data_IF_674617820548
#
_entry.id   IF_674617820548
#
_cell.length_a   1.000
_cell.length_b   1.000
_cell.length_c   1.000
_cell.angle_alpha   90.00
_cell.angle_beta   90.00
_cell.angle_gamma   90.00
#
_symmetry.space_group_name_H-M   'P 1'
#
loop_
_entity.id
_entity.type
_entity.pdbx_description
1 polymer ?
#
# COMPACT_ATOMS: atom_id res chain seq x y z
N UNK A 1 65.78 21.17 9.30
CA UNK A 1 64.81 22.54 9.20
C UNK A 1 64.59 22.60 8.20
N UNK A 2 62.92 22.36 8.62
CA UNK A 2 61.98 22.26 6.78
C UNK A 2 60.86 21.26 7.37
N UNK A 3 59.80 21.26 8.33
CA UNK A 3 59.17 20.20 8.65
C UNK A 3 58.09 20.83 7.50
N UNK A 4 57.09 20.12 6.89
CA UNK A 4 56.08 20.68 6.29
C UNK A 4 54.67 19.72 7.04
N UNK A 5 53.95 20.26 7.59
CA UNK A 5 52.58 19.83 8.18
C UNK A 5 51.43 19.90 6.85
N UNK A 6 51.25 18.93 6.14
CA UNK A 6 50.16 19.07 5.09
C UNK A 6 48.54 19.00 5.92
N UNK A 7 48.16 20.33 6.28
CA UNK A 7 47.05 20.30 6.45
C UNK A 7 45.77 19.68 5.61
N UNK A 8 45.32 18.53 5.84
CA UNK A 8 44.03 17.81 5.71
C UNK A 8 42.80 18.24 5.74
N UNK A 9 42.17 18.84 4.77
CA UNK A 9 41.04 19.57 4.76
C UNK A 9 39.95 18.68 5.21
N UNK A 10 39.23 18.90 6.36
CA UNK A 10 38.17 18.01 6.99
C UNK A 10 36.99 18.14 6.51
N UNK A 11 36.86 19.06 5.80
CA UNK A 11 35.18 19.75 4.32
C UNK A 11 35.13 18.66 2.91
N UNK A 12 36.12 17.69 3.36
CA UNK A 12 35.72 16.95 1.89
C UNK A 12 34.27 16.07 2.75
N UNK A 13 33.16 16.10 2.70
CA UNK A 13 31.98 15.62 3.05
C UNK A 13 32.31 14.60 1.93
N UNK A 14 31.76 13.30 2.64
CA UNK A 14 31.56 11.86 1.82
C UNK A 14 30.67 11.71 0.94
N UNK A 15 31.25 11.52 -0.40
CA UNK A 15 29.51 11.40 -1.02
C UNK A 15 28.75 10.54 -0.56
N UNK A 16 27.25 11.26 -0.99
CA UNK A 16 26.38 10.79 -0.58
C UNK A 16 25.47 9.83 -1.25
N UNK A 17 26.09 8.55 -1.37
CA UNK A 17 25.42 7.24 -1.85
C UNK A 17 24.20 7.37 -1.95
N UNK A 18 23.68 7.20 -3.37
CA UNK A 18 22.40 7.83 -4.09
C UNK A 18 21.41 6.70 -3.31
N UNK A 19 20.02 7.16 -2.31
CA UNK A 19 19.72 6.66 -1.34
C UNK A 19 18.51 5.43 -2.56
N UNK A 20 18.32 5.70 -3.31
CA UNK A 20 18.15 4.40 -4.64
C UNK A 20 19.45 3.28 -4.48
N UNK A 21 20.06 3.20 -4.56
CA UNK A 21 20.98 2.20 -4.76
C UNK A 21 21.21 1.45 -2.71
N UNK A 22 21.26 1.95 -2.09
CA UNK A 22 20.98 1.25 -0.85
C UNK A 22 19.71 0.27 -0.83
N UNK A 23 18.68 0.80 -0.86
CA UNK A 23 17.10 -0.16 -0.94
C UNK A 23 17.36 -0.81 -2.24
N UNK A 24 17.97 -1.13 -3.36
CA UNK A 24 18.42 -1.81 -4.13
C UNK A 24 19.11 -3.24 -3.18
N UNK A 25 20.50 -2.86 -2.54
CA UNK A 25 21.03 -4.06 -2.09
C UNK A 25 20.54 -4.52 -0.77
N UNK A 26 20.11 -3.96 -0.07
CA UNK A 26 19.15 -4.29 1.09
C UNK A 26 18.16 -5.50 0.73
N UNK A 27 17.39 -5.20 -0.09
CA UNK A 27 16.04 -5.68 -0.81
C UNK A 27 16.77 -7.07 -1.49
N UNK A 28 18.61 -7.05 -2.00
CA UNK A 28 18.87 -8.18 -2.97
C UNK A 28 19.40 -8.83 -1.55
N UNK A 29 20.02 -8.44 -0.29
CA UNK A 29 20.45 -8.88 0.97
C UNK A 29 19.22 -9.39 1.52
N UNK A 30 18.14 -9.55 1.83
CA UNK A 30 16.43 -10.13 2.08
C UNK A 30 16.71 -11.34 1.24
N UNK A 31 16.46 -11.12 0.29
CA UNK A 31 16.24 -12.11 -1.01
C UNK A 31 17.37 -13.45 -0.85
N UNK A 32 18.89 -13.28 -0.67
CA UNK A 32 19.08 -14.25 -0.22
C UNK A 32 19.37 -14.92 0.82
N UNK A 33 18.98 -14.53 2.13
CA UNK A 33 18.85 -14.35 3.47
C UNK A 33 17.44 -15.75 3.29
N UNK A 34 16.45 -14.77 2.69
CA UNK A 34 15.19 -16.33 2.89
C UNK A 34 15.53 -17.52 1.89
N UNK A 35 16.02 -17.65 0.59
CA UNK A 35 16.52 -18.33 -0.29
C UNK A 35 17.67 -19.45 0.73
N UNK A 36 18.43 -18.54 1.68
CA UNK A 36 19.48 -19.68 2.19
C UNK A 36 18.48 -19.67 3.15
N UNK A 37 17.71 -19.35 4.23
CA UNK A 37 16.81 -20.22 5.13
C UNK A 37 15.94 -21.18 4.82
N UNK A 38 15.18 -21.19 3.54
CA UNK A 38 14.47 -22.06 2.93
C UNK A 38 15.51 -23.15 2.50
N UNK A 39 16.70 -22.97 1.87
CA UNK A 39 17.48 -24.15 1.45
C UNK A 39 17.91 -25.16 3.06
N UNK A 40 18.17 -24.48 4.03
CA UNK A 40 18.28 -25.29 5.19
C UNK A 40 17.02 -25.89 5.42
N UNK A 41 16.08 -25.00 5.73
CA UNK A 41 15.21 -25.77 5.86
C UNK A 41 14.37 -26.97 5.06
N UNK A 42 14.86 -27.41 3.98
CA UNK A 42 14.71 -28.43 2.71
C UNK A 42 15.24 -29.56 3.48
N UNK A 43 16.84 -29.37 3.49
CA UNK A 43 18.03 -29.68 3.67
C UNK A 43 17.62 -30.76 5.22
N UNK A 44 17.21 -29.88 6.31
CA UNK A 44 16.75 -30.46 7.08
C UNK A 44 15.85 -31.69 7.19
N UNK A 45 14.49 -31.10 6.27
CA UNK A 45 13.73 -32.00 6.58
C UNK A 45 14.12 -33.49 5.42
N UNK A 46 14.58 -33.16 4.37
CA UNK A 46 15.12 -34.59 3.70
C UNK A 46 15.97 -35.42 4.76
N UNK A 47 17.40 -34.49 5.27
CA UNK A 47 17.93 -34.88 6.49
C UNK A 47 16.80 -36.21 7.37
N UNK A 48 16.14 -35.69 7.74
CA UNK A 48 15.17 -36.12 9.12
C UNK A 48 14.39 -37.18 8.33
N UNK A 49 13.74 -37.41 6.74
CA UNK A 49 13.28 -38.39 6.41
C UNK A 49 14.07 -39.47 5.91
N UNK A 50 15.40 -39.26 5.47
CA UNK A 50 16.20 -40.49 5.59
C UNK A 50 16.74 -40.58 6.58
N UNK A 51 16.89 -40.68 7.73
CA UNK A 51 17.03 -40.86 8.89
C UNK A 51 15.94 -41.94 9.55
N UNK A 52 14.51 -41.50 9.64
CA UNK A 52 13.24 -42.05 9.50
C UNK A 52 13.37 -43.20 8.53
N UNK A 53 13.38 -42.62 7.34
CA UNK A 53 13.71 -44.12 6.67
C UNK A 53 14.45 -45.36 6.72
N UNK A 54 15.84 -45.09 6.82
CA UNK A 54 16.95 -45.59 7.37
C UNK A 54 16.61 -46.33 8.49
N UNK A 55 16.16 -45.64 9.69
CA UNK A 55 16.16 -46.60 10.95
C UNK A 55 14.86 -47.36 10.79
N UNK A 56 14.02 -47.43 9.51
CA UNK A 56 12.67 -48.53 9.39
C UNK A 56 13.41 -49.66 8.53
N UNK A 57 14.27 -49.69 7.51
CA UNK A 57 15.37 -50.83 6.95
C UNK A 57 15.75 -51.22 7.89
N UNK A 58 16.76 -50.49 8.78
CA UNK A 58 17.73 -51.43 9.68
C UNK A 58 16.93 -52.49 10.71
N UNK A 59 15.13 -52.00 10.81
CA UNK A 59 14.89 -53.14 11.78
C UNK A 59 14.06 -54.05 11.11
N UNK A 60 13.79 -54.38 9.60
CA UNK A 60 13.79 -55.67 9.00
C UNK A 60 12.18 -55.49 8.68
N UNK A 61 11.42 -54.81 9.39
CA UNK A 61 9.85 -54.62 9.55
C UNK A 61 9.23 -53.96 8.92
N UNK A 62 8.43 -53.74 8.03
CA UNK A 62 7.70 -52.78 7.80
C UNK A 62 6.72 -52.28 8.72
N UNK A 63 7.06 -51.39 9.03
CA UNK A 63 7.06 -50.65 10.73
C UNK A 63 5.91 -49.51 10.02
N UNK A 64 4.68 -49.54 10.02
CA UNK A 64 3.53 -48.70 9.25
C UNK A 64 3.29 -47.86 10.33
N UNK A 65 4.18 -47.56 11.83
CA UNK A 65 4.18 -46.70 12.48
C UNK A 65 5.16 -45.80 11.86
N UNK A 66 6.14 -46.22 11.45
CA UNK A 66 7.14 -44.88 10.62
C UNK A 66 6.55 -44.30 9.43
N UNK A 67 5.36 -44.94 8.84
CA UNK A 67 4.67 -44.62 7.74
C UNK A 67 3.54 -43.05 8.27
N UNK A 68 3.39 -43.55 9.69
CA UNK A 68 2.21 -42.79 10.40
C UNK A 68 2.72 -41.75 10.69
N UNK A 69 4.12 -41.60 10.92
CA UNK A 69 4.94 -40.41 11.92
C UNK A 69 5.13 -39.77 10.09
N UNK A 70 5.67 -40.21 8.88
CA UNK A 70 5.76 -39.23 7.88
C UNK A 70 4.09 -38.10 7.30
N UNK A 71 3.16 -39.33 7.68
CA UNK A 71 2.53 -38.67 7.40
C UNK A 71 1.82 -37.77 8.19
N UNK A 72 2.23 -37.38 9.21
CA UNK A 72 2.02 -36.24 10.10
C UNK A 72 2.86 -34.80 9.92
N UNK A 73 3.53 -34.89 9.10
CA UNK A 73 4.59 -34.14 8.35
C UNK A 73 3.80 -32.88 7.53
N UNK A 74 3.02 -33.97 6.40
CA UNK A 74 2.50 -33.08 5.76
C UNK A 74 1.19 -32.57 6.57
N UNK A 75 0.70 -33.05 7.23
CA UNK A 75 -0.73 -32.62 7.83
C UNK A 75 -0.17 -31.44 8.74
N UNK A 76 0.99 -31.29 9.52
CA UNK A 76 1.64 -30.27 9.94
C UNK A 76 1.79 -28.95 8.92
N UNK A 77 2.59 -29.35 7.93
CA UNK A 77 2.88 -28.31 6.67
C UNK A 77 1.90 -27.37 6.05
N UNK A 78 0.47 -28.64 5.58
CA UNK A 78 -0.70 -27.44 5.42
C UNK A 78 -1.60 -26.68 6.38
N UNK A 79 -1.57 -27.72 7.43
CA UNK A 79 -2.17 -26.81 8.27
C UNK A 79 -1.37 -25.12 8.64
N UNK A 80 -0.18 -25.53 8.46
CA UNK A 80 1.26 -24.01 8.61
C UNK A 80 0.92 -23.23 7.71
N UNK A 81 1.19 -23.38 6.45
CA UNK A 81 0.54 -23.05 5.11
C UNK A 81 -0.97 -22.30 5.51
N UNK A 82 -2.26 -23.18 5.40
CA UNK A 82 -3.11 -22.49 5.58
C UNK A 82 -3.29 -21.48 7.08
N UNK A 83 -3.08 -21.64 8.02
CA UNK A 83 -2.58 -20.69 9.35
C UNK A 83 -2.04 -19.45 9.22
N UNK A 84 -0.86 -19.43 7.76
CA UNK A 84 0.03 -18.51 7.24
C UNK A 84 -0.95 -17.65 6.33
N UNK A 85 -1.91 -18.73 5.45
CA UNK A 85 -2.89 -17.78 4.58
C UNK A 85 -3.91 -16.88 5.58
N UNK A 86 -4.42 -17.65 6.16
CA UNK A 86 -5.34 -16.51 6.97
C UNK A 86 -4.76 -15.33 7.19
N UNK A 87 -4.03 -15.48 8.28
CA UNK A 87 -2.72 -14.80 8.72
C UNK A 87 -2.62 -13.73 7.88
N UNK A 88 -2.04 -13.42 6.74
CA UNK A 88 -1.58 -13.05 5.91
C UNK A 88 -2.70 -12.36 5.28
N UNK A 89 -3.90 -13.27 4.76
CA UNK A 89 -5.25 -12.31 4.04
C UNK A 89 -5.71 -11.07 5.44
N UNK A 90 -5.83 -11.58 6.69
CA UNK A 90 -5.94 -10.99 7.84
C UNK A 90 -5.34 -9.71 8.22
N UNK A 91 -4.05 -9.60 7.93
CA UNK A 91 -3.05 -8.65 8.47
C UNK A 91 -3.33 -7.28 7.80
N UNK A 92 -3.65 -6.77 7.32
CA UNK A 92 -4.24 -5.46 7.43
C UNK A 92 -5.06 -5.34 8.02
N UNK A 93 -5.96 -6.24 8.63
CA UNK A 93 -7.15 -6.10 9.26
C UNK A 93 -6.59 -6.07 10.69
N UNK A 94 -5.60 -7.02 10.57
CA UNK A 94 -5.55 -7.20 12.50
C UNK A 94 -5.07 -6.27 13.36
N UNK A 95 -4.10 -5.13 12.06
CA UNK A 95 -4.08 -3.75 13.05
C UNK A 95 -5.17 -3.42 13.41
N UNK A 96 -6.28 -3.70 13.23
CA UNK A 96 -7.51 -2.93 13.41
C UNK A 96 -8.07 -4.43 14.72
N UNK A 97 -8.03 -5.41 14.43
CA UNK A 97 -8.00 -6.46 15.01
C UNK A 97 -7.38 -6.96 16.26
N UNK A 98 -6.06 -6.07 16.77
CA UNK A 98 -5.27 -6.37 17.83
C UNK A 98 -5.50 -6.59 19.17
N UNK A 99 -6.70 -5.82 19.49
CA UNK A 99 -8.00 -6.06 20.74
C UNK A 99 -7.93 -7.75 20.71
N UNK A 100 -8.97 -8.17 19.76
CA UNK A 100 -9.74 -9.58 19.27
C UNK A 100 -8.73 -10.75 19.22
N UNK A 101 -7.62 -10.39 18.55
CA UNK A 101 -6.36 -11.92 19.08
C UNK A 101 -5.96 -11.14 20.16
N UNK A 102 -5.79 -11.15 21.08
CA UNK A 102 -5.56 -10.84 22.42
C UNK A 102 -7.02 -11.58 23.14
N UNK A 103 -7.69 -11.51 22.55
CA UNK A 103 -8.43 -12.05 23.50
C UNK A 103 -8.57 -13.84 23.16
N UNK A 104 -8.48 -13.82 22.07
CA UNK A 104 -8.25 -14.73 21.06
C UNK A 104 -6.77 -15.71 21.53
N UNK A 105 -6.24 -15.15 21.93
CA UNK A 105 -4.99 -15.93 22.58
C UNK A 105 -5.07 -16.06 24.29
N UNK A 106 -5.83 -15.16 24.70
CA UNK A 106 -6.05 -16.04 26.66
C UNK A 106 -7.38 -16.91 26.29
N UNK A 107 -8.33 -16.79 25.15
CA UNK A 107 -8.81 -17.91 25.63
C UNK A 107 -8.59 -19.91 25.13
N UNK A 108 -7.56 -19.06 24.00
CA UNK A 108 -6.91 -20.35 23.78
C UNK A 108 -5.69 -20.85 25.05
N UNK A 109 -5.44 -19.80 25.33
CA UNK A 109 -4.17 -19.99 26.46
C UNK A 109 -4.77 -20.54 27.92
N UNK A 110 -6.77 -20.31 28.03
CA UNK A 110 -7.38 -20.54 29.17
C UNK A 110 -7.59 -22.35 28.82
N UNK A 111 -8.06 -22.71 27.69
CA UNK A 111 -8.15 -24.18 27.21
C UNK A 111 -6.86 -24.46 27.45
N UNK A 112 -5.79 -24.01 27.11
CA UNK A 112 -4.53 -24.80 27.45
C UNK A 112 -4.81 -24.98 28.46
N UNK A 113 -4.50 -23.93 29.16
CA UNK A 113 -4.06 -24.57 30.82
C UNK A 113 -4.88 -24.82 31.57
N UNK A 114 -6.33 -24.68 31.36
CA UNK A 114 -7.97 -26.35 31.74
C UNK A 114 -7.48 -26.94 31.49
N UNK A 115 -6.88 -27.44 30.03
CA UNK A 115 -6.94 -29.13 29.89
C UNK A 115 -5.34 -29.60 30.46
N UNK A 116 -4.63 -29.05 30.88
CA UNK A 116 -3.35 -29.21 31.40
C UNK A 116 -3.74 -29.53 33.28
N UNK A 117 -4.43 -28.59 33.71
CA UNK A 117 -4.94 -28.58 35.15
C UNK A 117 -5.46 -30.03 34.89
N UNK A 118 -6.19 -30.51 34.35
CA UNK A 118 -6.78 -31.80 34.41
C UNK A 118 -5.78 -33.39 33.69
N UNK A 119 -4.67 -32.80 34.05
CA UNK A 119 -3.47 -33.78 33.75
C UNK A 119 -4.05 -34.88 33.13
N UNK A 120 -4.30 -36.15 32.99
CA UNK A 120 -4.24 -37.02 32.08
C UNK A 120 -5.49 -37.64 31.84
N UNK A 121 -6.65 -36.48 32.25
CA UNK A 121 -7.95 -36.57 31.60
C UNK A 121 -8.93 -35.64 30.64
N UNK A 122 -7.35 -34.55 30.18
CA UNK A 122 -7.58 -33.67 29.47
C UNK A 122 -7.92 -34.12 27.99
N UNK A 123 -8.92 -33.70 27.27
CA UNK A 123 -9.22 -33.62 25.65
C UNK A 123 -8.06 -33.81 25.28
N UNK A 124 -7.13 -32.37 25.03
CA UNK A 124 -6.00 -32.48 24.44
C UNK A 124 -5.01 -33.53 24.68
N UNK A 125 -5.09 -33.88 26.09
CA UNK A 125 -4.09 -34.85 26.51
C UNK A 125 -4.38 -36.19 25.64
N UNK A 126 -5.59 -36.14 25.85
CA UNK A 126 -6.45 -37.52 24.99
C UNK A 126 -6.03 -37.95 23.67
N UNK A 127 -6.48 -36.66 22.62
CA UNK A 127 -5.71 -36.46 21.49
C UNK A 127 -4.06 -36.43 21.18
N UNK A 128 -3.58 -35.86 22.34
CA UNK A 128 -2.36 -36.20 21.69
C UNK A 128 -1.64 -37.56 21.93
N UNK A 129 -2.46 -38.22 23.16
CA UNK A 129 -2.21 -39.96 23.31
C UNK A 129 -2.70 -40.41 21.99
N UNK A 130 -4.01 -40.57 21.16
CA UNK A 130 -4.59 -40.87 20.23
C UNK A 130 -2.85 -40.83 18.96
N UNK A 131 -2.98 -39.51 18.86
CA UNK A 131 -1.94 -39.28 17.80
C UNK A 131 -0.78 -40.10 17.99
N UNK A 132 -0.52 -39.96 19.32
CA UNK A 132 0.90 -40.88 20.12
C UNK A 132 0.69 -42.80 19.95
N UNK A 133 -0.12 -42.86 20.15
CA UNK A 133 -0.68 -44.65 20.04
C UNK A 133 -0.74 -44.80 18.71
N UNK A 134 -1.25 -43.81 17.56
CA UNK A 134 -0.97 -43.97 16.32
C UNK A 134 0.57 -44.05 15.34
N UNK A 135 1.53 -43.32 16.58
CA UNK A 135 2.75 -43.28 16.16
C UNK A 135 3.58 -44.48 17.05
N UNK A 136 3.23 -44.83 17.39
CA UNK A 136 3.78 -46.21 17.95
C UNK A 136 4.48 -45.35 19.29
N UNK A 137 4.69 -46.30 20.33
CA UNK A 137 5.20 -45.82 21.84
C UNK A 137 6.61 -45.39 21.76
N UNK A 138 7.40 -45.94 20.80
CA UNK A 138 8.78 -45.42 20.96
C UNK A 138 8.93 -44.29 21.16
N UNK A 139 8.16 -43.28 20.35
CA UNK A 139 8.47 -42.17 20.40
C UNK A 139 7.72 -41.17 21.55
N UNK A 140 8.62 -40.76 22.49
CA UNK A 140 8.01 -39.39 23.48
C UNK A 140 7.02 -38.99 22.42
N UNK A 141 5.65 -38.66 23.15
CA UNK A 141 4.36 -37.72 23.25
C UNK A 141 5.32 -36.35 22.73
N UNK A 142 6.35 -35.78 23.97
CA UNK A 142 7.03 -34.40 23.31
C UNK A 142 7.22 -34.44 21.81
N UNK A 143 8.33 -35.50 20.68
CA UNK A 143 8.84 -35.16 19.81
C UNK A 143 7.82 -35.26 18.68
N UNK A 144 6.54 -36.04 19.11
CA UNK A 144 5.46 -35.72 18.35
C UNK A 144 4.99 -34.33 18.04
N UNK A 145 4.57 -33.78 19.11
CA UNK A 145 4.48 -32.74 19.39
C UNK A 145 5.26 -31.35 18.75
N UNK A 146 6.81 -31.43 18.99
CA UNK A 146 7.60 -30.68 18.67
C UNK A 146 7.75 -30.50 17.35
N UNK A 147 7.73 -31.73 16.73
CA UNK A 147 7.43 -32.20 14.89
C UNK A 147 6.58 -31.80 14.18
N UNK A 148 5.59 -31.51 14.54
CA UNK A 148 4.14 -30.92 14.59
C UNK A 148 3.91 -29.61 14.41
N UNK A 149 4.44 -28.76 15.65
CA UNK A 149 4.66 -27.33 15.93
C UNK A 149 6.36 -27.17 14.70
N UNK A 150 7.17 -27.83 14.57
CA UNK A 150 7.47 -27.11 13.62
C UNK A 150 7.53 -27.11 12.28
N UNK A 151 6.78 -27.91 11.67
CA UNK A 151 6.21 -27.95 10.53
C UNK A 151 4.97 -26.71 10.03
N UNK A 152 4.00 -26.52 11.01
CA UNK A 152 3.22 -25.41 11.26
C UNK A 152 3.89 -24.05 11.75
N UNK A 153 5.19 -24.40 12.13
CA UNK A 153 6.07 -22.74 11.94
C UNK A 153 6.44 -22.54 10.86
N UNK A 154 6.97 -23.66 10.30
CA UNK A 154 7.53 -23.81 8.94
C UNK A 154 6.63 -23.23 7.58
N UNK A 155 5.29 -24.27 7.68
CA UNK A 155 4.10 -23.38 6.73
C UNK A 155 3.84 -22.03 6.49
N UNK A 156 3.63 -21.42 8.02
CA UNK A 156 3.50 -20.04 8.06
C UNK A 156 4.47 -19.13 7.42
N UNK A 157 5.53 -19.66 7.81
CA UNK A 157 6.74 -19.02 7.08
C UNK A 157 7.03 -18.91 5.68
N UNK A 158 6.66 -20.27 4.88
CA UNK A 158 7.05 -20.21 3.78
C UNK A 158 5.64 -19.36 2.87
N UNK A 159 4.68 -19.65 3.57
CA UNK A 159 3.42 -18.72 3.07
C UNK A 159 4.06 -17.05 3.63
N UNK A 160 4.62 -16.55 4.32
CA UNK A 160 4.41 -15.25 4.72
C UNK A 160 5.77 -14.82 3.62
N UNK A 161 6.84 -15.19 3.34
CA UNK A 161 7.57 -15.22 2.64
C UNK A 161 6.75 -15.11 0.93
N UNK A 162 6.37 -16.19 0.86
CA UNK A 162 5.40 -16.27 -0.68
C UNK A 162 4.22 -15.21 -0.68
N UNK A 163 3.51 -14.67 0.05
CA UNK A 163 2.83 -13.43 -0.10
C UNK A 163 3.64 -12.33 -0.37
N UNK A 164 4.94 -12.12 0.28
CA UNK A 164 5.75 -10.89 0.14
C UNK A 164 6.54 -10.31 -0.81
N UNK A 165 7.15 -11.67 -1.15
CA UNK A 165 7.72 -11.83 -2.11
C UNK A 165 7.16 -12.58 -3.50
N UNK A 166 6.33 -12.83 -3.52
CA UNK A 166 5.63 -13.24 -4.78
C UNK A 166 4.37 -12.66 -5.42
N UNK A 167 3.33 -12.74 -4.36
CA UNK A 167 2.01 -12.18 -4.32
C UNK A 167 2.19 -11.02 -4.23
N UNK A 168 2.72 -10.02 -3.86
CA UNK A 168 2.59 -8.45 -3.42
C UNK A 168 2.96 -8.03 -4.96
N UNK A 169 3.96 -8.31 -5.39
CA UNK A 169 4.23 -7.99 -6.98
C UNK A 169 3.65 -8.26 -8.23
N UNK A 170 2.92 -9.12 -7.89
CA UNK A 170 1.66 -9.95 -8.87
C UNK A 170 0.59 -9.17 -9.21
N UNK A 171 0.08 -9.42 -7.34
CA UNK A 171 -1.24 -8.64 -7.38
C UNK A 171 -1.20 -7.27 -7.72
N UNK A 172 0.93 -6.37 -7.78
CA UNK A 172 0.82 -4.80 -8.16
C UNK A 172 0.33 -4.96 -9.59
N UNK A 173 0.90 -5.81 -10.07
CA UNK A 173 1.10 -5.87 -11.63
C UNK A 173 -0.37 -6.11 -11.96
N UNK A 174 -0.80 -7.09 -11.93
CA UNK A 174 -2.60 -7.28 -12.16
C UNK A 174 -3.19 -6.16 -12.02
N UNK A 175 -3.07 -5.51 -10.89
CA UNK A 175 -3.77 -3.99 -10.64
C UNK A 175 -3.46 -3.39 -11.48
N UNK A 176 -2.37 -2.87 -11.91
CA UNK A 176 -2.20 -2.11 -12.68
C UNK A 176 -2.41 -2.65 -14.40
N UNK A 177 -2.63 -3.40 -14.21
CA UNK A 177 -3.45 -4.60 -15.94
C UNK A 177 -4.73 -4.26 -15.53
N UNK A 178 -5.51 -4.35 -14.53
CA UNK A 178 -6.79 -4.14 -14.54
C UNK A 178 -7.08 -2.39 -14.36
N UNK A 179 -6.09 -1.54 -13.60
CA UNK A 179 -6.56 -0.36 -13.79
C UNK A 179 -6.85 0.30 -15.08
N UNK A 180 -6.90 -0.43 -16.06
CA UNK A 180 -7.22 0.30 -17.86
C UNK A 180 -9.26 -0.13 -17.87
N UNK A 181 -9.47 -1.08 -16.30
CA UNK A 181 -11.36 -0.99 -16.66
C UNK A 181 -11.48 -0.28 -15.87
N UNK A 182 -12.31 0.87 -15.87
CA UNK A 182 -13.03 1.69 -15.03
C UNK A 182 -13.90 1.27 -13.80
N UNK A 183 -14.44 -0.37 -14.23
CA UNK A 183 -15.49 -1.00 -13.07
C UNK A 183 -14.53 -1.93 -12.22
N UNK A 184 -13.53 -1.80 -12.32
CA UNK A 184 -12.88 -3.34 -11.15
C UNK A 184 -12.76 -2.26 -10.02
N UNK A 185 -12.77 -1.26 -10.00
CA UNK A 185 -12.09 -0.58 -8.48
C UNK A 185 -13.41 -0.62 -7.62
N UNK A 186 -14.69 -0.88 -8.17
CA UNK A 186 -15.74 -0.83 -7.40
C UNK A 186 -15.72 -2.27 -6.64
N UNK A 187 -15.00 -3.62 -7.37
CA UNK A 187 -15.37 -4.85 -7.18
C UNK A 187 -13.79 -5.00 -6.18
N UNK A 188 -12.87 -4.19 -6.09
CA UNK A 188 -11.85 -4.12 -4.93
C UNK A 188 -12.29 -3.81 -3.58
N UNK A 189 -13.43 -2.84 -3.84
CA UNK A 189 -14.53 -2.28 -2.47
C UNK A 189 -15.19 -3.03 -2.02
N UNK A 190 -16.07 -4.05 -3.06
CA UNK A 190 -17.12 -5.33 -2.69
C UNK A 190 -16.40 -6.09 -1.65
N UNK A 191 -15.45 -6.37 -1.68
CA UNK A 191 -14.41 -6.98 -0.36
C UNK A 191 -14.43 -6.32 1.01
N UNK A 192 -14.20 -4.87 1.34
CA UNK A 192 -14.60 -4.46 2.40
C UNK A 192 -16.03 -4.10 2.69
N UNK A 193 -16.76 -4.85 3.61
CA UNK A 193 -17.37 -4.66 4.33
C UNK A 193 -18.43 -3.63 4.22
N UNK A 194 -18.85 -3.36 3.21
CA UNK A 194 -20.46 -2.43 3.35
C UNK A 194 -21.46 -3.11 3.44
N UNK A 195 -21.91 -2.56 4.69
CA UNK A 195 -23.73 -3.07 5.01
C UNK A 195 -24.38 -2.77 4.09
N UNK A 196 -24.69 -4.05 2.92
CA UNK A 196 -26.19 -3.08 2.43
C UNK A 196 -27.20 -2.15 3.09
N UNK A 197 -26.99 -0.82 2.19
CA UNK A 197 -28.64 -0.21 2.21
C UNK A 197 -29.81 -0.65 2.70
N UNK A 198 -30.10 -0.20 3.68
CA UNK A 198 -31.72 -0.88 3.85
C UNK A 198 -32.38 -0.39 2.65
N UNK A 199 -33.46 -1.57 2.20
CA UNK A 199 -34.25 -1.51 1.39
C UNK A 199 -35.19 0.06 1.92
N UNK A 200 -35.14 0.88 1.63
CA UNK A 200 -36.19 1.90 1.99
C UNK A 200 -37.00 2.28 0.56
N UNK A 201 -38.16 2.58 0.47
CA UNK A 201 -38.88 2.48 -0.29
C UNK A 201 -39.44 3.76 -0.99
N UNK A 202 -39.53 3.88 -1.86
CA UNK A 202 -40.80 5.29 -2.51
C UNK A 202 -40.20 6.31 -2.45
N UNK A 203 -40.18 7.75 -3.70
CA UNK A 203 -41.12 7.69 -4.28
C UNK A 203 -40.39 8.17 -5.70
N UNK A 204 -40.94 8.04 -7.25
CA UNK A 204 -40.39 9.09 -7.91
C UNK A 204 -40.70 10.33 -8.07
N UNK A 205 -39.89 11.66 -8.37
CA UNK A 205 -40.17 12.49 -8.71
C UNK A 205 -41.24 13.06 -9.71
N UNK A 206 -42.58 14.04 -9.58
CA UNK A 206 -43.43 14.56 -10.72
C UNK A 206 -42.90 15.22 -11.47
N UNK A 207 -42.66 14.79 -13.00
CA UNK A 207 -42.91 15.96 -13.98
C UNK A 207 -43.59 16.64 -13.98
N UNK A 208 -43.61 18.13 -14.36
CA UNK A 208 -44.90 18.76 -15.08
C UNK A 208 -44.65 18.98 -16.38
N UNK A 209 -45.75 18.31 -16.69
CA UNK A 209 -46.49 18.71 -18.26
C UNK A 209 -46.41 19.86 -18.77
N UNK A 210 -45.18 19.65 -19.97
CA UNK A 210 -45.38 21.03 -20.80
C UNK A 210 -46.35 20.63 -22.05
N UNK A 211 -47.41 20.73 -22.42
CA UNK A 211 -47.82 21.03 -23.29
C UNK A 211 -47.69 22.05 -24.46
N UNK A 212 -46.95 22.09 -25.67
CA UNK A 212 -47.26 23.48 -26.38
C UNK A 212 -46.89 22.80 -28.26
N UNK A 213 -48.31 22.26 -28.44
CA UNK A 213 -48.13 22.38 -30.09
C UNK A 213 -48.10 23.55 -30.83
N UNK A 214 -47.50 23.78 -31.88
CA UNK A 214 -47.53 24.91 -33.16
C UNK A 214 -46.44 24.67 -33.92
N UNK A 215 -46.76 23.71 -34.75
CA UNK A 215 -47.21 24.11 -36.49
C UNK A 215 -46.41 25.73 -37.05
N UNK A 216 -46.16 25.28 -37.95
CA UNK A 216 -45.70 25.67 -39.13
C UNK A 216 -44.80 26.70 -39.54
N UNK A 217 -43.89 26.76 -40.51
CA UNK A 217 -42.52 27.73 -40.91
C UNK A 217 -41.92 26.93 -42.05
N UNK A 218 -42.38 26.54 -43.02
CA UNK A 218 -41.14 26.05 -44.27
C UNK A 218 -40.63 27.44 -44.82
N UNK A 219 -39.35 27.57 -44.97
CA UNK A 219 -38.67 28.32 -45.74
C UNK A 219 -37.03 27.92 -46.57
N UNK A 220 -36.74 27.55 -47.66
CA UNK A 220 -35.96 27.47 -48.16
C UNK A 220 -34.93 29.22 -49.20
N UNK A 221 -33.90 28.86 -48.85
CA UNK A 221 -33.05 30.01 -49.38
C UNK A 221 -31.61 29.57 -49.32
N UNK A 222 -30.97 29.53 -49.98
CA UNK A 222 -30.20 29.38 -51.22
C UNK A 222 -29.36 30.65 -50.81
N UNK A 223 -27.94 30.68 -51.39
CA UNK A 223 -27.03 31.42 -51.99
C UNK A 223 -26.38 32.64 -51.30
N UNK A 224 -25.25 32.26 -51.21
CA UNK A 224 -23.98 33.34 -50.71
C UNK A 224 -22.47 33.38 -50.28
N UNK A 225 -22.10 33.58 -51.59
CA UNK A 225 -20.67 33.43 -51.80
C UNK A 225 -20.24 34.76 -51.05
N UNK A 226 -19.43 35.21 -50.42
CA UNK A 226 -18.65 36.51 -50.06
C UNK A 226 -17.29 36.02 -49.96
N UNK A 227 -16.14 36.54 -50.87
CA UNK A 227 -15.28 37.39 -50.93
C UNK A 227 -14.21 37.13 -49.98
N UNK A 228 -12.35 37.29 -50.27
CA UNK A 228 -11.50 37.05 -49.04
C UNK A 228 -11.44 38.31 -48.73
N UNK A 229 -11.27 38.98 -47.66
CA UNK A 229 -10.80 39.93 -46.62
C UNK A 229 -9.26 39.73 -46.77
N UNK A 230 -8.41 40.53 -47.43
CA UNK A 230 -7.81 41.14 -47.34
C UNK A 230 -6.87 41.30 -45.79
N UNK A 231 -5.43 41.03 -46.21
CA UNK A 231 -3.92 41.39 -44.96
C UNK A 231 -3.98 42.58 -44.69
N UNK A 232 -3.82 43.06 -43.40
CA UNK A 232 -3.22 43.77 -42.83
C UNK A 232 -2.91 43.62 -41.36
N UNK A 233 -1.69 43.56 -41.83
CA UNK A 233 -0.21 43.80 -40.95
C UNK A 233 -0.46 44.07 -39.35
N UNK A 234 -0.09 43.09 -38.80
CA UNK A 234 0.18 43.11 -37.13
C UNK A 234 1.19 44.37 -36.79
N UNK A 235 0.81 45.75 -36.31
CA UNK A 235 1.64 46.39 -35.67
C UNK A 235 2.55 45.93 -34.52
N UNK A 236 3.68 45.85 -34.48
CA UNK A 236 4.58 45.40 -32.94
C UNK A 236 3.97 46.05 -31.98
N UNK A 237 3.66 45.60 -30.85
CA UNK A 237 3.63 46.36 -29.69
C UNK A 237 4.41 46.59 -28.90
N UNK A 238 4.87 47.91 -28.82
CA UNK A 238 6.02 48.44 -28.55
C UNK A 238 6.42 47.83 -26.82
N UNK A 239 7.38 47.44 -27.08
CA UNK A 239 8.07 47.21 -25.31
C UNK A 239 9.04 47.91 -24.51
N UNK A 240 7.86 48.64 -23.77
CA UNK A 240 7.79 49.92 -22.91
C UNK A 240 7.49 50.43 -21.60
N UNK A 241 7.37 48.94 -21.07
CA UNK A 241 6.95 49.44 -19.65
C UNK A 241 6.90 47.88 -18.88
N UNK A 242 8.00 47.38 -18.70
CA UNK A 242 8.42 46.55 -17.31
C UNK A 242 8.54 47.46 -16.56
N UNK A 243 7.52 48.21 -15.81
CA UNK A 243 7.46 48.43 -14.14
C UNK A 243 7.68 47.59 -13.21
N UNK A 244 9.06 47.83 -12.79
CA UNK A 244 9.89 46.80 -11.71
C UNK A 244 9.20 46.73 -10.54
N UNK A 245 7.91 45.96 -10.30
CA UNK A 245 7.14 45.42 -9.14
C UNK A 245 8.45 44.85 -8.16
N UNK A 246 8.27 45.11 -7.15
CA UNK A 246 9.11 45.22 -5.85
C UNK A 246 7.93 43.65 -5.71
N UNK A 247 8.78 42.60 -6.19
CA UNK A 247 8.27 41.38 -5.44
C UNK A 247 8.25 41.62 -3.77
N UNK A 248 7.66 41.67 -3.59
CA UNK A 248 7.70 41.69 -1.76
C UNK A 248 7.96 40.43 -1.64
N UNK A 249 8.96 40.06 -0.41
CA UNK A 249 9.15 38.54 -0.51
C UNK A 249 7.68 37.99 0.91
N UNK A 250 7.38 36.55 0.34
CA UNK A 250 6.17 36.26 0.40
C UNK A 250 5.75 35.97 1.94
N UNK A 251 5.14 36.73 2.70
CA UNK A 251 4.90 36.87 3.99
C UNK A 251 4.54 35.59 4.55
N UNK A 252 5.37 34.85 5.23
CA UNK A 252 5.18 33.07 5.50
C UNK A 252 4.47 32.96 6.69
N UNK A 253 3.17 32.38 6.47
CA UNK A 253 2.12 31.80 7.57
C UNK A 253 2.63 31.30 8.65
N UNK A 254 2.70 31.60 10.02
CA UNK A 254 3.50 30.95 10.79
C UNK A 254 2.73 29.57 11.19
N UNK A 255 1.36 29.55 10.91
CA UNK A 255 0.55 28.59 11.15
C UNK A 255 0.64 26.87 9.56
N UNK A 256 0.90 27.72 8.56
CA UNK A 256 0.91 27.05 7.76
C UNK A 256 2.45 27.26 6.71
N UNK A 257 3.38 26.73 7.51
CA UNK A 257 4.77 27.14 6.82
C UNK A 257 4.66 27.02 5.04
N UNK A 258 3.90 26.24 4.64
CA UNK A 258 3.69 25.87 3.20
C UNK A 258 3.41 27.06 2.09
N UNK A 259 2.51 27.55 2.50
CA UNK A 259 1.63 28.61 2.47
C UNK A 259 2.31 29.89 1.30
N UNK A 260 1.98 29.82 0.30
CA UNK A 260 2.45 30.70 -0.71
C UNK A 260 3.99 30.03 -1.21
N UNK A 261 5.02 29.07 -0.64
CA UNK A 261 5.93 28.48 -1.43
C UNK A 261 6.10 28.19 -2.56
N UNK A 262 5.26 27.63 -3.33
CA UNK A 262 5.13 26.72 -4.63
C UNK A 262 4.77 27.28 -5.46
N UNK A 263 4.10 28.90 -5.52
CA UNK A 263 3.50 29.60 -6.59
C UNK A 263 2.41 29.75 -6.30
N UNK A 264 1.67 29.48 -5.82
CA UNK A 264 0.05 29.35 -5.20
C UNK A 264 -1.08 28.75 -6.30
N UNK A 265 -0.36 28.04 -7.15
CA UNK A 265 -1.12 27.35 -8.83
C UNK A 265 -1.61 26.07 -8.02
N UNK A 266 -2.59 25.39 -8.31
CA UNK A 266 -2.71 23.54 -8.01
C UNK A 266 -2.62 23.33 -9.64
N UNK A 267 -2.52 24.00 -10.60
CA UNK A 267 -1.98 23.77 -12.05
C UNK A 267 -0.58 23.98 -12.71
N UNK A 268 0.11 23.86 -12.94
CA UNK A 268 1.31 24.40 -13.68
C UNK A 268 1.77 23.34 -15.16
N UNK A 269 2.59 23.64 -15.53
CA UNK A 269 3.39 22.81 -17.24
C UNK A 269 2.24 21.58 -17.05
N UNK A 270 1.12 21.89 -17.66
CA UNK A 270 0.26 20.57 -17.94
C UNK A 270 0.65 19.66 -16.72
N UNK A 271 0.83 19.69 -15.54
CA UNK A 271 0.40 18.79 -14.46
C UNK A 271 -0.55 19.73 -13.35
N UNK A 272 -1.41 18.75 -12.84
CA UNK A 272 -2.75 19.40 -11.67
C UNK A 272 -2.11 18.20 -10.62
N UNK A 273 -2.28 18.98 -9.25
CA UNK A 273 -2.65 18.81 -8.27
C UNK A 273 -3.92 18.92 -7.12
N UNK A 274 -4.37 17.50 -7.12
CA UNK A 274 -5.66 16.85 -6.54
C UNK A 274 -5.71 16.34 -5.01
N UNK A 275 -6.71 16.52 -4.22
CA UNK A 275 -6.55 15.62 -3.06
C UNK A 275 -8.22 15.13 -2.74
N UNK A 276 -8.40 14.51 -2.11
CA UNK A 276 -9.66 13.99 -1.56
C UNK A 276 -9.37 13.12 -0.06
N UNK A 277 -10.38 13.99 0.92
CA UNK A 277 -10.23 13.87 2.46
C UNK A 277 -11.28 13.02 2.81
N UNK A 278 -11.11 11.66 3.15
CA UNK A 278 -11.94 11.12 3.79
C UNK A 278 -12.51 10.95 5.34
N UNK A 279 -13.12 11.22 6.15
CA UNK A 279 -13.34 10.67 7.57
C UNK A 279 -12.94 9.17 7.52
N UNK A 280 -12.07 8.73 8.64
CA UNK A 280 -11.25 7.68 9.26
C UNK A 280 -12.62 7.45 10.56
N UNK A 281 -12.45 5.84 10.84
CA UNK A 281 -13.19 5.59 11.98
C UNK A 281 -12.86 6.12 13.70
N UNK A 282 -11.75 6.78 13.21
CA UNK A 282 -11.29 7.70 14.43
C UNK A 282 -12.03 9.37 14.06
N UNK A 283 -12.78 9.99 14.88
CA UNK A 283 -13.45 11.06 14.77
C UNK A 283 -12.63 11.86 14.56
N UNK A 284 -11.01 11.90 14.37
CA UNK A 284 -10.56 12.70 14.22
C UNK A 284 -8.98 13.13 13.59
N UNK A 285 -9.12 11.84 12.72
CA UNK A 285 -8.43 11.74 11.60
C UNK A 285 -9.07 11.41 10.02
N UNK A 286 -8.58 11.82 9.23
CA UNK A 286 -8.87 11.59 8.36
C UNK A 286 -7.84 11.13 6.98
N UNK A 287 -8.31 10.27 6.25
CA UNK A 287 -7.54 10.02 5.04
C UNK A 287 -7.29 10.85 4.27
N UNK A 288 -6.28 11.17 3.80
CA UNK A 288 -5.85 12.20 2.38
C UNK A 288 -5.36 11.65 1.45
N UNK A 289 -5.71 11.42 0.16
CA UNK A 289 -5.07 10.90 -1.15
C UNK A 289 -5.31 12.32 -1.60
N UNK A 290 -3.36 12.67 -1.75
CA UNK A 290 -2.49 13.65 -3.19
C UNK A 290 -2.54 13.33 -3.96
N UNK A 291 -2.97 13.58 -5.39
CA UNK A 291 -2.93 13.33 -6.55
C UNK A 291 -2.22 14.31 -7.20
N UNK A 292 -0.65 13.95 -7.78
CA UNK A 292 -0.49 14.56 -9.23
C UNK A 292 -0.37 14.07 -10.21
N UNK A 293 -1.00 14.48 -11.19
CA UNK A 293 -1.55 13.81 -12.86
C UNK A 293 -1.54 14.76 -13.92
N UNK A 294 -1.42 14.21 -15.14
CA UNK A 294 -1.36 14.87 -16.38
C UNK A 294 -2.30 15.68 -16.69
N UNK A 295 -2.65 17.05 -17.78
CA UNK A 295 -3.81 17.69 -17.67
C UNK A 295 -4.29 17.05 -19.35
N UNK A 296 -3.30 16.23 -19.48
CA UNK A 296 -3.95 15.58 -21.16
C UNK A 296 -3.08 14.79 -21.71
N UNK A 297 -3.51 14.12 -22.79
CA UNK A 297 -2.36 13.46 -23.47
C UNK A 297 -1.26 14.17 -24.39
N UNK A 298 -1.24 15.28 -24.43
CA UNK A 298 -0.65 16.22 -24.97
C UNK A 298 1.02 16.33 -24.39
N UNK A 299 0.82 16.37 -22.59
CA UNK A 299 1.97 16.16 -21.94
C UNK A 299 2.22 15.37 -21.46
N UNK A 300 3.72 15.56 -21.86
CA UNK A 300 4.57 14.08 -20.99
C UNK A 300 4.44 13.22 -20.18
N UNK A 301 4.76 11.72 -19.94
CA UNK A 301 3.94 11.51 -19.46
C UNK A 301 4.70 11.61 -17.89
N UNK A 302 4.25 11.61 -16.75
CA UNK A 302 4.68 11.88 -15.71
C UNK A 302 5.95 10.84 -15.05
N UNK A 303 6.97 11.05 -14.84
CA UNK A 303 7.79 10.37 -15.22
C UNK A 303 9.29 11.17 -13.67
N UNK A 304 9.78 9.91 -13.31
CA UNK A 304 10.83 10.02 -12.01
C UNK A 304 9.91 10.59 -10.82
N UNK A 305 10.98 10.49 -9.82
CA UNK A 305 10.12 11.09 -8.20
C UNK A 305 9.81 12.70 -8.42
N UNK A 306 8.22 12.10 -7.86
CA UNK A 306 7.42 13.73 -7.54
C UNK A 306 7.53 13.62 -5.65
N UNK A 307 7.87 14.43 -5.44
CA UNK A 307 8.62 15.38 -4.00
C UNK A 307 7.39 16.33 -3.90
N UNK A 308 6.68 15.42 -2.49
CA UNK A 308 5.72 16.26 -1.53
C UNK A 308 6.22 16.74 -0.18
N UNK A 309 5.94 18.11 -0.23
CA UNK A 309 6.18 18.84 0.43
C UNK A 309 5.38 19.28 1.49
N UNK A 310 5.48 18.28 2.69
CA UNK A 310 3.78 18.52 4.05
C UNK A 310 4.49 19.36 4.76
N UNK A 311 3.52 19.37 5.85
CA UNK A 311 3.35 20.22 7.02
C UNK A 311 4.65 19.90 7.87
N UNK A 312 5.13 20.54 8.66
CA UNK A 312 6.48 20.05 9.46
C UNK A 312 6.29 19.51 10.90
N UNK A 313 4.78 19.64 11.16
CA UNK A 313 3.96 18.03 11.80
C UNK A 313 4.30 16.80 11.81
N UNK A 314 4.38 16.47 10.51
CA UNK A 314 4.47 15.06 9.77
C UNK A 314 6.09 14.77 10.12
N UNK A 315 6.42 14.03 10.65
CA UNK A 315 7.93 13.07 10.81
C UNK A 315 8.22 12.90 9.48
N UNK A 316 8.08 13.12 8.48
CA UNK A 316 8.47 12.79 6.94
C UNK A 316 8.40 13.93 6.14
N UNK A 317 8.57 15.30 6.29
CA UNK A 317 8.25 16.54 5.31
C UNK A 317 8.19 16.66 4.15
N UNK A 318 9.60 15.60 3.37
CA UNK A 318 9.76 15.62 2.19
C UNK A 318 9.19 13.66 1.77
N UNK A 319 8.35 14.02 0.73
CA UNK A 319 7.27 12.38 0.88
C UNK A 319 8.22 11.78 -1.02
N UNK A 320 8.92 11.60 -1.34
CA UNK A 320 9.37 10.88 -2.58
C UNK A 320 8.25 9.96 -3.50
N UNK A 321 7.58 10.04 -4.21
CA UNK A 321 6.43 9.47 -4.91
C UNK A 321 6.84 8.97 -6.40
N UNK A 322 7.43 7.83 -6.67
CA UNK A 322 7.75 7.62 -8.11
C UNK A 322 6.22 7.92 -9.26
N UNK A 323 6.40 8.78 -10.22
CA UNK A 323 5.65 8.70 -10.97
C UNK A 323 5.37 7.46 -11.92
N UNK A 324 3.64 7.19 -12.41
CA UNK A 324 3.82 5.95 -13.12
C UNK A 324 3.57 6.12 -14.62
N UNK A 325 3.67 7.44 -14.75
CA UNK A 325 3.52 7.86 -15.96
C UNK A 325 1.98 8.64 -16.23
N UNK A 326 1.07 7.96 -15.64
CA UNK A 326 -0.48 9.27 -15.36
C UNK A 326 -0.03 9.83 -14.09
N UNK A 327 0.21 9.55 -13.21
CA UNK A 327 -0.38 9.62 -11.56
C UNK A 327 1.27 9.33 -10.59
N UNK A 328 0.91 10.24 -9.79
CA UNK A 328 1.96 10.05 -8.66
C UNK A 328 0.72 10.00 -7.33
N UNK A 329 0.34 9.30 -6.80
CA UNK A 329 -0.52 8.95 -5.25
C UNK A 329 0.29 8.96 -4.15
N UNK A 330 0.19 10.04 -3.25
CA UNK A 330 0.63 9.81 -1.97
C UNK A 330 -0.75 9.85 -0.76
N UNK A 331 -0.89 8.75 -0.23
CA UNK A 331 -1.69 8.87 0.82
C UNK A 331 -1.54 8.99 2.62
N UNK A 332 -1.99 9.66 3.34
CA UNK A 332 -1.33 10.13 4.49
C UNK A 332 -2.64 10.12 5.64
N UNK A 333 -2.88 10.51 6.68
CA UNK A 333 -3.39 10.43 7.95
C UNK A 333 -3.14 12.14 8.16
N UNK A 334 -3.82 12.97 8.35
CA UNK A 334 -4.02 14.23 8.87
C UNK A 334 -4.77 14.32 9.97
N UNK A 335 -5.05 15.44 10.68
CA UNK A 335 -5.90 15.98 11.73
C UNK A 335 -6.98 16.91 11.03
N UNK A 336 -5.72 17.77 10.61
CA UNK A 336 -6.49 19.02 10.00
C UNK A 336 -5.73 19.50 8.57
N UNK A 337 -6.60 20.30 7.91
CA UNK A 337 -6.02 20.69 6.74
C UNK A 337 -4.75 21.96 6.65
N UNK A 338 -3.78 21.62 5.50
CA UNK A 338 -2.69 22.29 5.30
C UNK A 338 -2.52 22.46 4.08
N UNK A 339 -1.01 23.03 3.94
CA UNK A 339 -1.42 23.75 2.53
C UNK A 339 0.14 22.75 2.01
N UNK A 340 0.17 21.73 0.95
CA UNK A 340 1.09 21.33 -0.01
C UNK A 340 1.67 21.55 -0.97
N UNK A 341 3.21 21.74 -0.82
CA UNK A 341 3.73 21.85 -2.04
C UNK A 341 3.99 20.67 -2.75
N UNK A 342 4.25 20.65 -4.10
CA UNK A 342 4.56 19.87 -4.72
C UNK A 342 5.64 20.35 -5.75
N UNK A 343 7.17 19.43 -5.91
CA UNK A 343 7.83 19.56 -6.97
C UNK A 343 7.83 18.17 -7.88
N UNK A 344 7.71 18.56 -9.11
CA UNK A 344 7.36 17.41 -10.01
C UNK A 344 8.94 17.54 -11.67
N UNK A 345 8.87 16.64 -12.24
CA UNK A 345 9.51 16.85 -13.40
C UNK A 345 11.58 17.63 -13.25
N UNK A 346 11.81 17.17 -12.13
CA UNK A 346 13.01 17.59 -11.58
C UNK A 346 12.83 18.74 -11.22
N UNK A 347 12.20 18.81 -10.30
CA UNK A 347 11.72 20.52 -9.94
C UNK A 347 11.26 22.05 -10.67
N UNK A 348 11.19 21.17 -12.29
CA UNK A 348 10.94 22.41 -13.13
C UNK A 348 9.32 22.88 -13.18
N UNK A 349 8.48 22.03 -12.35
CA UNK A 349 6.97 22.04 -12.20
C UNK A 349 6.53 22.41 -10.73
N UNK A 350 6.54 23.13 -10.12
CA UNK A 350 5.75 23.90 -8.42
C UNK A 350 4.79 23.71 -8.16
N UNK A 351 3.64 22.64 -7.72
CA UNK A 351 2.50 23.11 -7.62
C UNK A 351 1.97 23.33 -5.66
N UNK A 352 1.23 23.95 -5.71
CA UNK A 352 0.13 24.28 -4.11
C UNK A 352 -1.01 23.72 -4.11
N UNK A 353 -1.54 23.18 -3.06
CA UNK A 353 -2.73 23.21 -2.86
C UNK A 353 -2.79 23.38 -1.34
N UNK A 354 -3.81 24.19 -0.91
CA UNK A 354 -4.16 24.45 0.08
C UNK A 354 -5.37 23.58 0.50
N UNK A 355 -5.41 22.22 1.48
CA UNK A 355 -6.70 21.57 1.65
C UNK A 355 -7.53 22.08 2.30
N UNK A 356 -7.61 23.35 3.28
CA UNK A 356 -8.47 24.14 4.11
C UNK A 356 -9.56 24.68 2.43
N UNK A 357 -9.09 25.02 1.43
CA UNK A 357 -9.77 25.67 0.24
C UNK A 357 -10.86 24.67 -0.63
N UNK A 358 -10.71 23.35 -0.22
CA UNK A 358 -11.30 22.42 -0.77
C UNK A 358 -12.82 22.05 -0.27
N UNK A 359 -13.59 22.27 -1.05
CA UNK A 359 -15.69 22.99 -0.19
C UNK A 359 -15.56 21.16 -0.47
N UNK A 360 -15.05 20.08 -0.87
CA UNK A 360 -15.56 18.67 -0.27
C UNK A 360 -15.00 18.32 0.28
N UNK A 361 -14.06 18.83 1.12
CA UNK A 361 -13.38 18.15 2.26
C UNK A 361 -14.33 18.56 3.50
N UNK A 362 -14.30 17.64 4.28
CA UNK A 362 -15.04 17.37 5.87
C UNK A 362 -15.01 19.47 6.73
N UNK A 363 -15.86 19.86 7.12
CA UNK A 363 -15.89 21.02 7.87
C UNK A 363 -14.87 21.06 8.91
N UNK A 364 -14.65 19.94 9.72
CA UNK A 364 -14.12 20.01 10.73
C UNK A 364 -13.00 20.05 10.49
N UNK A 365 -12.56 18.93 9.22
CA UNK A 365 -10.96 18.69 8.73
C UNK A 365 -10.67 20.52 8.26
N UNK A 366 -11.09 21.10 7.79
CA UNK A 366 -11.04 22.90 7.26
C UNK A 366 -10.83 23.80 7.96
N UNK A 367 -11.34 23.29 8.97
CA UNK A 367 -11.14 24.48 10.58
C UNK A 367 -10.28 24.32 11.24
N UNK A 368 -9.34 23.18 11.19
CA UNK A 368 -8.55 23.08 11.70
C UNK A 368 -6.97 23.06 11.06
#
# INVERSE_FOLDING_TARGET
MADGDGQVDPSAGAPALPLAELNSREHKLVKRTIAWLFATAIFFFIVMVAVVTMAGMIKGNHNEKAWNFLLIAPAGLALGGFCGFLYAAIKDELARLGGFIKIVQALLGGIVAYDAAQGSSGNIAKLLRSVHAACGEQFSTGMVLITFLGFVALGMMIMYITRTTLLNPIIAKFAAQLGGFEGVQAIAEFGVGGKPPAAGGNQPPNLPATNGAGKDGQQAGDGGASKPVTASNPAQPTSESAKNVKRESPQMDPDDPQKGRWGGQRSANGRVLSATVVATGNKDLYRVTLRVSRAGASTPALRGDVRFHLHPTFNQQVVNVPGNGETADLVLIAFGAFTVGVEADNGATRLELDLAELNEAPMEFRSR
#
